data_IF_375176076417
#
_entry.id   IF_375176076417
#
_cell.length_a   1.000
_cell.length_b   1.000
_cell.length_c   1.000
_cell.angle_alpha   90.00
_cell.angle_beta   90.00
_cell.angle_gamma   90.00
#
_symmetry.space_group_name_H-M   'P 1'
#
loop_
_entity.id
_entity.type
_entity.pdbx_description
1 polymer ?
#
# COMPACT_ATOMS: atom_id res chain seq x y z
N UNK A 1 -18.45 4.53 -16.06
CA UNK A 1 -16.84 4.05 -15.28
C UNK A 1 -15.52 4.46 -15.92
N UNK A 2 -14.69 4.85 -15.20
CA UNK A 2 -13.63 5.14 -15.46
C UNK A 2 -12.83 3.63 -15.94
N UNK A 3 -12.42 3.87 -17.14
CA UNK A 3 -12.25 3.18 -18.07
C UNK A 3 -10.44 3.02 -17.78
N UNK A 4 -9.72 2.29 -17.31
CA UNK A 4 -8.30 2.28 -16.88
C UNK A 4 -7.92 1.78 -17.98
N UNK A 5 -6.69 2.22 -18.09
CA UNK A 5 -5.84 1.55 -19.29
C UNK A 5 -5.19 0.20 -18.54
N UNK A 6 -4.25 -0.54 -19.81
CA UNK A 6 -3.60 -1.53 -20.05
C UNK A 6 -2.80 -1.12 -18.86
N UNK A 7 -1.99 0.09 -19.19
CA UNK A 7 -0.34 0.20 -18.49
C UNK A 7 -0.59 0.55 -16.78
N UNK A 8 -1.91 1.40 -16.71
CA UNK A 8 -2.62 1.77 -15.37
C UNK A 8 -2.80 0.57 -14.70
N UNK A 9 -3.12 -0.50 -15.30
CA UNK A 9 -3.65 -1.85 -14.46
C UNK A 9 -1.60 -2.64 -13.82
N UNK A 10 -0.95 -2.22 -15.12
CA UNK A 10 0.21 -2.88 -14.58
C UNK A 10 1.27 -1.98 -13.51
N UNK A 11 1.34 -0.63 -13.73
CA UNK A 11 1.41 -0.20 -12.70
C UNK A 11 0.62 0.02 -11.26
N UNK A 12 -0.26 -0.66 -11.07
CA UNK A 12 -1.04 -0.20 -9.93
C UNK A 12 -0.67 -1.34 -9.04
N UNK A 13 -0.58 -3.05 -10.53
CA UNK A 13 0.30 -4.29 -9.41
C UNK A 13 1.34 -4.34 -9.04
N UNK A 14 2.65 -3.39 -9.91
CA UNK A 14 3.45 -3.21 -9.63
C UNK A 14 3.58 -2.33 -7.79
N UNK A 15 2.83 -0.94 -7.72
CA UNK A 15 2.60 -0.70 -6.78
C UNK A 15 1.92 -1.46 -5.62
N UNK A 16 0.72 -2.38 -5.81
CA UNK A 16 1.01 -3.30 -4.88
C UNK A 16 1.98 -4.27 -4.56
N UNK A 17 2.83 -5.08 -5.50
CA UNK A 17 3.70 -5.78 -4.98
C UNK A 17 4.89 -5.01 -4.25
N UNK A 18 5.14 -3.48 -4.26
CA UNK A 18 5.89 -2.85 -3.29
C UNK A 18 5.43 -2.77 -2.13
N UNK A 19 4.39 -2.72 -1.79
CA UNK A 19 3.66 -2.79 -0.63
C UNK A 19 3.56 -3.83 0.21
N UNK A 20 3.82 -4.86 -0.80
CA UNK A 20 4.21 -5.99 -0.18
C UNK A 20 5.25 -6.48 0.87
N UNK A 21 6.46 -5.40 0.74
CA UNK A 21 7.73 -5.60 1.46
C UNK A 21 7.50 -4.44 2.56
N UNK A 22 6.48 -4.38 3.06
CA UNK A 22 6.41 -3.34 4.24
C UNK A 22 5.39 -4.88 4.99
N UNK A 23 5.09 -6.05 4.52
CA UNK A 23 4.12 -6.20 5.10
C UNK A 23 4.29 -6.39 6.99
N UNK A 24 5.47 -7.15 7.18
CA UNK A 24 6.25 -7.17 8.79
C UNK A 24 6.57 -6.22 9.24
N UNK A 25 6.32 -4.97 8.75
CA UNK A 25 7.04 -4.04 9.30
C UNK A 25 6.36 -2.62 9.76
N UNK A 26 5.53 -2.46 8.86
CA UNK A 26 5.14 -1.07 8.95
C UNK A 26 3.55 -0.60 10.01
N UNK A 27 3.35 -2.19 11.04
CA UNK A 27 2.08 -2.11 11.95
C UNK A 27 2.61 -0.98 12.71
N UNK A 28 1.57 0.16 13.21
CA UNK A 28 0.08 -0.57 13.10
C UNK A 28 -0.29 0.23 11.27
N UNK A 29 0.68 0.73 10.81
CA UNK A 29 0.46 1.93 9.34
C UNK A 29 -0.23 0.82 8.61
N UNK A 30 -0.47 1.37 7.81
CA UNK A 30 -1.09 0.32 6.68
C UNK A 30 0.52 0.14 5.75
N UNK A 31 0.34 -0.96 4.70
CA UNK A 31 1.19 -1.54 3.79
C UNK A 31 1.04 -0.33 2.42
N UNK A 32 1.74 0.39 1.89
CA UNK A 32 1.89 0.95 0.77
C UNK A 32 2.86 1.11 -0.27
N UNK A 33 2.29 1.31 -1.39
CA UNK A 33 3.34 1.29 -1.98
C UNK A 33 2.86 2.44 -3.18
N UNK A 34 3.90 3.06 -4.12
CA UNK A 34 3.66 4.09 -4.72
C UNK A 34 5.02 3.70 -6.27
N UNK A 35 4.07 4.00 -7.15
CA UNK A 35 4.48 4.05 -8.60
C UNK A 35 4.68 5.35 -9.21
N UNK A 36 5.38 6.01 -10.06
CA UNK A 36 5.60 7.50 -10.80
C UNK A 36 6.02 6.74 -12.09
N UNK A 37 5.19 7.53 -13.15
CA UNK A 37 5.77 7.02 -14.20
C UNK A 37 5.78 8.75 -15.16
N UNK A 38 6.41 8.73 -16.39
CA UNK A 38 5.89 9.69 -17.40
C UNK A 38 4.69 9.24 -17.93
N UNK A 39 4.29 10.84 -18.71
CA UNK A 39 3.79 10.28 -19.94
C UNK A 39 3.33 9.15 -20.68
N UNK A 40 4.42 8.71 -21.04
CA UNK A 40 4.39 7.30 -21.73
C UNK A 40 4.45 5.97 -20.99
N UNK A 41 4.56 6.37 -19.79
CA UNK A 41 4.57 5.14 -18.60
C UNK A 41 5.91 4.37 -18.67
N UNK A 42 7.14 5.30 -18.65
CA UNK A 42 7.96 4.73 -18.06
C UNK A 42 8.44 5.11 -16.58
N UNK A 43 8.49 4.39 -16.13
CA UNK A 43 8.83 4.29 -14.19
C UNK A 43 9.92 5.13 -13.96
N UNK A 44 9.67 6.08 -13.63
CA UNK A 44 10.40 8.01 -12.93
C UNK A 44 10.91 6.93 -11.26
N UNK A 45 10.21 6.25 -10.73
CA UNK A 45 10.36 6.00 -9.17
C UNK A 45 9.28 5.33 -8.59
N UNK A 46 10.23 4.73 -7.91
CA UNK A 46 8.96 3.49 -6.85
C UNK A 46 9.42 3.68 -5.50
N UNK A 47 8.70 3.46 -5.01
CA UNK A 47 8.54 3.33 -3.44
C UNK A 47 7.59 2.10 -2.37
N UNK A 48 7.98 1.98 -1.27
CA UNK A 48 6.83 1.56 -0.11
C UNK A 48 7.53 1.87 0.66
N UNK A 49 6.06 1.97 1.77
CA UNK A 49 6.25 2.23 3.31
C UNK A 49 6.88 1.19 4.16
N UNK A 50 8.08 1.50 4.51
CA UNK A 50 9.26 0.40 5.00
C UNK A 50 9.05 -0.06 5.98
N UNK A 51 8.18 1.23 7.41
CA UNK A 51 8.47 1.03 9.26
C UNK A 51 7.82 2.00 9.15
N UNK A 52 6.94 1.68 10.79
CA UNK A 52 6.41 3.33 11.03
C UNK A 52 7.06 4.06 11.24
N UNK A 53 6.84 5.53 11.01
CA UNK A 53 7.70 6.11 11.90
C UNK A 53 8.57 7.27 10.46
N UNK A 54 8.50 6.51 9.74
CA UNK A 54 9.59 6.73 8.25
C UNK A 54 8.86 7.10 6.96
N UNK A 55 9.49 8.01 6.24
CA UNK A 55 8.98 8.28 4.69
C UNK A 55 7.75 7.43 4.53
N UNK A 56 6.56 7.84 3.84
CA UNK A 56 5.52 7.15 3.43
C UNK A 56 6.14 6.35 1.86
N UNK A 57 5.28 5.44 0.99
CA UNK A 57 5.57 5.13 -0.04
C UNK A 57 6.27 6.37 -1.42
N UNK A 58 5.05 7.55 -1.25
CA UNK A 58 4.74 8.72 -2.49
C UNK A 58 6.57 9.45 -2.09
N UNK A 59 7.45 9.53 -0.66
CA UNK A 59 8.11 10.35 -0.66
C UNK A 59 9.31 9.86 -1.26
N UNK A 60 9.39 8.06 -1.40
CA UNK A 60 10.20 7.34 -1.71
C UNK A 60 10.43 7.07 -3.15
N UNK A 61 9.08 7.61 -3.57
CA UNK A 61 8.74 7.59 -5.12
C UNK A 61 9.30 8.84 -5.48
N UNK A 62 8.97 9.64 -5.47
CA UNK A 62 9.22 10.61 -5.39
C UNK A 62 11.12 11.17 -5.58
N UNK A 63 11.72 11.13 -4.60
CA UNK A 63 13.27 10.70 -4.54
C UNK A 63 13.93 10.62 -5.44
N UNK A 64 13.41 9.44 -6.21
CA UNK A 64 13.65 8.29 -7.19
C UNK A 64 13.41 9.52 -8.82
N UNK A 65 12.45 9.87 -8.55
CA UNK A 65 11.84 10.62 -9.59
C UNK A 65 12.90 11.80 -9.81
N UNK A 66 13.22 12.71 -8.61
CA UNK A 66 14.41 13.96 -8.41
C UNK A 66 15.61 13.52 -8.97
N UNK A 67 15.60 12.26 -9.22
CA UNK A 67 16.94 11.67 -9.04
C UNK A 67 17.06 11.08 -10.86
N UNK A 68 16.09 10.53 -11.15
CA UNK A 68 15.96 10.19 -12.49
C UNK A 68 15.67 11.57 -13.55
N UNK A 69 15.11 12.94 -13.39
CA UNK A 69 14.51 13.87 -13.75
C UNK A 69 15.86 14.90 -13.43
N UNK A 70 16.56 14.68 -13.03
CA UNK A 70 18.13 15.38 -12.42
C UNK A 70 17.34 17.28 -11.66
N UNK A 71 16.30 17.03 -10.83
CA UNK A 71 15.43 17.45 -10.00
C UNK A 71 14.49 18.92 -10.89
N UNK A 72 14.34 18.15 -12.09
CA UNK A 72 13.46 18.89 -13.12
C UNK A 72 12.04 18.37 -12.61
N UNK A 73 10.91 19.39 -12.69
CA UNK A 73 9.46 18.89 -12.40
C UNK A 73 9.00 17.62 -13.09
N UNK A 74 8.50 16.75 -12.52
CA UNK A 74 7.46 15.58 -12.84
C UNK A 74 6.41 15.77 -13.68
N UNK A 75 6.30 17.11 -14.57
CA UNK A 75 5.03 17.14 -15.82
C UNK A 75 4.70 16.67 -16.27
N UNK A 76 3.32 16.06 -16.57
CA UNK A 76 3.15 14.88 -17.10
C UNK A 76 2.90 13.56 -16.27
N UNK A 77 3.62 13.32 -15.33
CA UNK A 77 3.76 12.02 -14.25
C UNK A 77 2.63 11.52 -13.80
N UNK A 78 2.81 10.65 -13.52
CA UNK A 78 1.03 9.57 -13.13
C UNK A 78 1.89 8.79 -11.79
N UNK A 79 1.11 9.14 -11.05
CA UNK A 79 1.37 8.66 -9.59
C UNK A 79 0.38 8.06 -9.66
N UNK A 80 0.98 6.26 -8.94
CA UNK A 80 -0.09 5.08 -8.64
C UNK A 80 0.13 4.72 -7.63
N UNK A 81 -0.63 4.41 -6.73
CA UNK A 81 -0.26 4.50 -5.08
C UNK A 81 -1.88 3.63 -4.52
N UNK A 82 -1.13 2.86 -3.64
CA UNK A 82 -2.14 1.65 -3.13
C UNK A 82 -3.21 1.68 -2.15
N UNK A 83 -3.11 3.34 -2.09
CA UNK A 83 -3.91 3.64 -0.60
C UNK A 83 -4.36 5.13 -1.00
N UNK A 84 -4.86 6.11 -0.70
CA UNK A 84 -5.24 7.73 -0.71
C UNK A 84 -4.51 8.33 -0.41
N UNK A 85 -2.98 9.37 -0.89
CA UNK A 85 -2.44 9.82 -0.03
C UNK A 85 -2.97 11.07 0.83
N UNK A 86 -1.62 10.73 2.24
CA UNK A 86 -2.63 11.67 2.70
C UNK A 86 -2.65 13.04 3.10
N UNK A 87 -3.38 13.22 4.16
CA UNK A 87 -3.65 15.10 3.54
C UNK A 87 -3.62 15.64 5.23
N UNK A 88 -3.25 14.89 6.09
CA UNK A 88 -2.51 15.58 6.86
C UNK A 88 -0.98 15.56 7.68
N UNK A 89 -0.86 16.84 8.78
CA UNK A 89 0.36 16.55 9.22
C UNK A 89 0.50 15.65 10.53
N UNK A 90 1.43 14.89 10.23
CA UNK A 90 1.34 13.77 11.43
C UNK A 90 3.22 14.32 11.15
N UNK A 91 3.80 12.87 11.86
CA UNK A 91 5.37 12.81 11.79
C UNK A 91 5.99 13.36 10.70
N UNK A 92 5.58 13.40 9.78
CA UNK A 92 5.64 13.82 8.14
C UNK A 92 5.00 14.73 7.47
N UNK A 93 5.50 15.67 6.48
CA UNK A 93 4.44 16.30 6.01
C UNK A 93 3.43 15.50 5.18
N UNK A 94 2.37 16.06 4.63
CA UNK A 94 1.18 15.60 3.57
C UNK A 94 2.07 15.01 2.28
N UNK A 95 1.54 14.15 1.85
CA UNK A 95 1.78 13.10 0.83
C UNK A 95 1.05 14.05 -0.37
N UNK A 96 0.10 14.29 -0.50
CA UNK A 96 -0.68 15.66 -1.01
C UNK A 96 0.45 16.82 -1.33
N UNK A 97 1.04 17.60 -0.94
CA UNK A 97 2.16 18.65 -1.05
C UNK A 97 3.20 18.35 -1.45
N UNK A 98 3.68 17.29 -1.59
CA UNK A 98 4.66 16.51 -1.82
C UNK A 98 4.52 16.02 -3.93
N UNK A 99 3.12 15.62 -3.73
CA UNK A 99 2.76 15.42 -5.07
C UNK A 99 2.64 16.43 -6.26
N UNK A 100 1.75 17.70 -5.18
CA UNK A 100 1.31 19.06 -6.02
C UNK A 100 3.31 19.46 -5.91
N UNK A 101 4.30 19.78 -5.37
CA UNK A 101 5.41 19.98 -5.31
C UNK A 101 6.12 19.66 -6.74
N UNK A 102 5.58 18.58 -6.50
CA UNK A 102 6.74 17.70 -7.53
C UNK A 102 6.14 17.72 -8.96
N UNK A 103 5.14 17.82 -9.27
CA UNK A 103 4.35 19.04 -10.41
C UNK A 103 3.55 17.39 -11.33
N UNK A 104 2.96 16.80 -10.12
CA UNK A 104 2.56 15.19 -10.96
C UNK A 104 1.11 15.73 -11.22
N UNK A 105 0.93 15.21 -12.37
CA UNK A 105 -0.31 15.75 -13.16
C UNK A 105 -1.76 14.26 -12.95
N UNK A 106 -1.27 13.59 -12.60
CA UNK A 106 -2.43 12.24 -12.66
C UNK A 106 -1.95 11.64 -11.15
N UNK A 107 -3.16 11.62 -10.34
CA UNK A 107 -3.00 10.01 -9.04
C UNK A 107 -4.33 9.24 -9.43
N UNK A 108 -3.69 8.11 -9.53
CA UNK A 108 -4.77 7.33 -9.26
C UNK A 108 -4.35 6.35 -7.72
N UNK A 109 -5.33 6.28 -7.02
CA UNK A 109 -5.55 5.96 -5.72
C UNK A 109 -6.23 4.46 -6.23
N UNK A 110 -5.33 3.10 -5.77
CA UNK A 110 -6.46 1.92 -5.64
C UNK A 110 -7.32 1.83 -4.56
N UNK A 111 -7.47 2.37 -3.56
CA UNK A 111 -8.66 2.59 -2.56
C UNK A 111 -9.02 3.45 -1.33
N UNK A 112 -9.53 4.46 -1.05
CA UNK A 112 -9.82 5.62 -0.43
C UNK A 112 -9.80 5.37 0.89
N UNK A 113 -9.19 6.25 1.56
CA UNK A 113 -8.36 5.61 3.41
C UNK A 113 -9.95 5.71 3.86
N UNK A 114 -9.69 4.43 4.36
CA UNK A 114 -10.97 3.68 5.39
C UNK A 114 -11.03 4.63 6.66
N UNK A 115 -10.06 5.31 7.21
CA UNK A 115 -9.92 5.96 8.29
C UNK A 115 -11.51 7.48 8.05
N UNK A 116 -12.24 7.68 8.90
CA UNK A 116 -13.57 8.84 8.58
C UNK A 116 -12.51 10.08 8.56
N UNK A 117 -11.60 10.10 9.41
CA UNK A 117 -11.34 11.78 9.63
C UNK A 117 -10.26 11.80 8.26
N UNK A 118 -9.82 11.18 7.55
CA UNK A 118 -9.33 11.17 5.97
C UNK A 118 -9.59 10.96 4.92
N UNK A 119 -10.76 10.04 4.74
CA UNK A 119 -11.66 9.64 3.93
C UNK A 119 -11.50 10.93 2.36
N UNK A 120 -11.65 10.63 1.07
CA UNK A 120 -11.70 11.26 0.44
C UNK A 120 -10.90 12.88 -0.03
N UNK A 121 -10.70 13.04 1.62
CA UNK A 121 -9.59 14.54 1.14
C UNK A 121 -8.49 14.77 0.68
N UNK A 122 -7.99 13.80 0.71
CA UNK A 122 -6.51 13.58 -0.21
C UNK A 122 -6.82 13.66 -1.31
N UNK A 123 -7.74 13.20 -2.01
CA UNK A 123 -8.05 13.00 -3.65
C UNK A 123 -8.88 14.46 -3.81
N UNK A 124 -9.32 15.11 -2.81
CA UNK A 124 -10.41 16.09 -2.96
C UNK A 124 -9.25 17.63 -3.00
N UNK A 125 -8.49 17.29 -1.83
CA UNK A 125 -6.92 18.59 -2.15
C UNK A 125 -6.28 18.36 -3.69
N UNK A 126 -6.07 17.37 -4.01
CA UNK A 126 -4.90 17.26 -5.17
C UNK A 126 -5.74 17.51 -6.27
N UNK A 127 -7.27 17.21 -6.37
CA UNK A 127 -7.96 17.70 -7.84
C UNK A 127 -7.79 19.52 -7.66
N UNK A 128 -8.24 20.30 -6.22
CA UNK A 128 -8.47 21.28 -5.83
C UNK A 128 -7.21 22.17 -6.35
N UNK A 129 -5.87 21.11 -6.43
CA UNK A 129 -4.79 21.86 -6.94
C UNK A 129 -4.23 21.54 -8.67
N UNK A 130 -5.42 21.25 -9.52
CA UNK A 130 -5.67 21.23 -10.27
C UNK A 130 -4.94 19.68 -10.52
N UNK A 131 -4.95 19.19 -10.01
CA UNK A 131 -4.28 17.06 -10.52
C UNK A 131 -5.61 16.38 -11.00
N UNK A 132 -5.67 15.46 -11.82
CA UNK A 132 -6.80 14.51 -12.24
C UNK A 132 -6.47 13.38 -11.05
N UNK A 133 -7.43 13.09 -10.53
CA UNK A 133 -7.41 12.03 -9.40
C UNK A 133 -8.22 11.07 -9.92
N UNK A 134 -8.24 9.71 -9.72
CA UNK A 134 -9.06 8.54 -10.20
C UNK A 134 -8.89 7.75 -8.97
N UNK A 135 -9.95 6.65 -8.71
CA UNK A 135 -9.46 5.51 -7.22
C UNK A 135 -10.21 4.34 -8.14
N UNK A 136 -9.97 3.30 -7.12
CA UNK A 136 -10.69 1.86 -7.20
C UNK A 136 -10.30 0.79 -8.24
N UNK A 137 -8.85 1.42 -9.02
CA UNK A 137 -8.29 0.51 -9.28
C UNK A 137 -7.46 -0.64 -8.72
N UNK A 138 -8.10 -1.46 -8.96
CA UNK A 138 -7.46 -3.26 -8.51
C UNK A 138 -7.55 -2.73 -6.96
N UNK A 139 -8.61 -2.52 -6.47
CA UNK A 139 -9.08 -2.25 -5.23
C UNK A 139 -8.98 -3.46 -4.08
N UNK A 140 -9.52 -4.60 -4.73
CA UNK A 140 -9.38 -5.74 -3.59
C UNK A 140 -7.99 -6.32 -3.59
N UNK A 141 -7.04 -6.20 -4.41
CA UNK A 141 -5.24 -6.18 -3.97
C UNK A 141 -5.06 -5.34 -2.68
N UNK A 142 -5.82 -4.40 -2.67
CA UNK A 142 -5.10 -3.25 -1.76
C UNK A 142 -5.48 -3.41 -0.43
N UNK A 143 -7.04 -3.73 -0.21
CA UNK A 143 -7.60 -3.85 0.49
C UNK A 143 -7.42 -5.63 1.63
N UNK A 144 -6.92 -6.59 0.56
CA UNK A 144 -6.38 -8.15 1.08
C UNK A 144 -4.95 -7.40 1.70
N UNK A 145 -4.72 -7.13 1.01
CA UNK A 145 -2.93 -6.54 2.20
C UNK A 145 -2.85 -6.00 3.39
N UNK A 146 -4.42 -5.03 3.36
CA UNK A 146 -4.29 -4.08 4.53
C UNK A 146 -5.73 -4.07 5.01
N UNK A 147 -6.18 -5.30 5.15
CA UNK A 147 -7.10 -6.43 6.06
C UNK A 147 -7.28 -5.55 7.56
N UNK A 148 -6.14 -5.84 8.14
CA UNK A 148 -5.87 -5.55 9.72
C UNK A 148 -6.27 -4.20 9.74
N UNK A 149 -5.50 -3.15 8.88
CA UNK A 149 -5.52 -2.17 9.32
C UNK A 149 -7.43 -1.25 9.39
N UNK A 150 -7.82 -1.79 7.56
CA UNK A 150 -9.08 -1.47 6.81
C UNK A 150 -10.21 -1.55 8.31
N UNK A 151 -10.27 -3.12 8.95
CA UNK A 151 -11.22 -3.67 9.91
C UNK A 151 -11.08 -2.61 11.27
N UNK A 152 -9.90 -2.35 11.56
CA UNK A 152 -9.61 -1.43 13.32
C UNK A 152 -9.36 0.19 12.81
N UNK A 153 -10.13 0.91 11.20
CA UNK A 153 -9.95 1.92 10.80
C UNK A 153 -12.25 1.90 11.08
N UNK A 154 -12.71 0.81 10.56
CA UNK A 154 -13.87 0.87 10.06
C UNK A 154 -14.68 0.62 11.39
N UNK A 155 -14.24 -0.50 12.42
CA UNK A 155 -14.92 -1.20 13.78
C UNK A 155 -14.24 -0.84 15.13
N UNK A 156 -12.98 -0.27 15.38
CA UNK A 156 -12.21 -0.16 15.78
C UNK A 156 -11.88 -1.47 17.04
N UNK A 157 -12.25 -2.73 16.07
CA UNK A 157 -11.61 -4.26 16.86
C UNK A 157 -10.14 -4.36 15.61
N UNK A 158 -9.78 -5.61 15.99
CA UNK A 158 -8.41 -6.17 15.45
C UNK A 158 -9.26 -7.04 14.73
N UNK A 159 -8.16 -7.48 13.38
CA UNK A 159 -7.96 -8.61 12.51
C UNK A 159 -7.60 -9.99 13.55
N UNK A 160 -8.29 -10.45 13.38
CA UNK A 160 -7.76 -12.02 14.16
C UNK A 160 -7.57 -13.12 13.47
N UNK A 161 -5.89 -13.82 13.24
CA UNK A 161 -5.82 -15.04 12.40
C UNK A 161 -5.62 -15.70 13.54
N UNK A 162 -6.12 -17.08 13.20
CA UNK A 162 -5.74 -18.48 14.18
C UNK A 162 -5.22 -19.14 12.85
N UNK A 163 -3.93 -19.92 13.37
CA UNK A 163 -3.09 -20.37 12.70
C UNK A 163 -3.10 -22.01 13.53
N UNK A 164 -3.80 -22.86 13.27
CA UNK A 164 -3.97 -24.37 13.71
C UNK A 164 -2.78 -25.29 12.27
N UNK A 165 -2.17 -26.17 13.48
CA UNK A 165 -1.81 -27.62 12.46
C UNK A 165 -2.61 -29.02 12.93
N UNK A 166 -2.97 -29.46 12.67
CA UNK A 166 -3.93 -30.49 12.58
C UNK A 166 -3.16 -31.50 11.38
N UNK A 167 -3.31 -33.15 11.56
CA UNK A 167 -3.33 -33.99 10.74
C UNK A 167 -4.52 -34.10 10.02
N UNK A 168 -4.95 -34.98 8.80
CA UNK A 168 -5.73 -35.00 7.93
C UNK A 168 -6.74 -35.33 8.25
N UNK A 169 -7.25 -36.15 9.37
CA UNK A 169 -8.18 -36.01 10.26
C UNK A 169 -8.33 -35.31 11.26
N UNK A 170 -7.78 -34.26 11.11
CA UNK A 170 -8.22 -33.13 11.95
C UNK A 170 -7.96 -33.04 13.29
N UNK A 171 -6.87 -34.26 13.63
CA UNK A 171 -6.07 -34.16 15.21
C UNK A 171 -5.19 -33.25 15.49
N UNK A 172 -4.69 -32.42 16.62
CA UNK A 172 -3.65 -31.48 17.37
C UNK A 172 -2.93 -32.52 17.97
N UNK A 173 -3.35 -33.26 18.10
CA UNK A 173 -2.21 -33.92 19.05
C UNK A 173 -2.64 -36.05 18.66
N UNK A 174 -1.52 -36.65 19.17
CA UNK A 174 -1.75 -38.27 19.12
C UNK A 174 -2.98 -38.71 20.56
N UNK A 175 -3.49 -39.51 20.88
CA UNK A 175 -4.04 -39.96 21.75
C UNK A 175 -3.69 -40.28 23.28
N UNK A 176 -2.15 -39.77 23.50
CA UNK A 176 -1.11 -40.00 24.52
C UNK A 176 -0.71 -38.44 24.59
N UNK A 177 -1.40 -37.89 24.21
CA UNK A 177 -1.05 -36.07 24.10
C UNK A 177 0.33 -36.12 23.56
N UNK A 178 1.28 -36.52 22.59
CA UNK A 178 2.62 -35.96 21.80
C UNK A 178 1.59 -34.78 20.33
N UNK A 179 2.13 -34.35 20.92
CA UNK A 179 2.18 -33.02 19.18
C UNK A 179 2.78 -32.70 18.61
N UNK A 180 4.36 -33.05 18.79
CA UNK A 180 5.57 -32.67 17.96
C UNK A 180 5.77 -33.89 17.22
N UNK A 181 5.95 -33.56 15.77
CA UNK A 181 5.56 -32.79 15.07
C UNK A 181 4.69 -32.94 13.65
N UNK A 182 3.52 -32.32 14.09
CA UNK A 182 2.69 -32.62 12.81
C UNK A 182 2.90 -32.01 11.39
N UNK A 183 3.79 -30.97 11.24
CA UNK A 183 4.34 -30.17 10.67
C UNK A 183 5.46 -29.78 9.97
N UNK A 184 6.35 -29.96 8.46
CA UNK A 184 7.48 -30.10 8.37
C UNK A 184 8.37 -28.81 8.66
N UNK A 185 9.71 -28.45 8.81
CA UNK A 185 10.46 -27.70 9.55
C UNK A 185 10.33 -25.93 8.72
N UNK A 186 9.52 -26.52 7.52
CA UNK A 186 9.64 -25.30 6.31
C UNK A 186 8.13 -24.65 6.70
N UNK A 187 7.51 -25.62 7.09
CA UNK A 187 5.56 -24.95 7.74
C UNK A 187 5.62 -23.82 8.79
N UNK A 188 6.85 -25.12 9.98
CA UNK A 188 7.07 -24.32 11.11
C UNK A 188 7.64 -22.61 11.07
N UNK A 189 8.72 -22.64 10.38
CA UNK A 189 10.10 -21.31 9.85
C UNK A 189 8.32 -20.01 9.39
N UNK A 190 7.56 -20.88 8.44
CA UNK A 190 6.41 -19.99 7.54
C UNK A 190 5.79 -19.38 8.82
N UNK A 191 5.08 -19.62 10.06
CA UNK A 191 4.20 -19.12 10.77
C UNK A 191 5.33 -18.40 11.74
N UNK A 192 6.46 -18.07 11.88
CA UNK A 192 7.17 -17.33 12.78
C UNK A 192 7.18 -15.95 12.12
N UNK A 193 6.66 -15.98 10.67
CA UNK A 193 6.50 -14.65 10.32
C UNK A 193 4.93 -14.10 10.41
N UNK A 194 4.16 -14.54 10.71
CA UNK A 194 2.87 -14.43 11.17
C UNK A 194 2.62 -13.73 12.50
#
# INVERSE_FOLDING_TARGET
MTQFSKTDHQMMARAIQLAKRGEYTTAPNPNVGCVITDGKGVILGEGWHKKAGTPHAEVHALEQVAISLKGAPAKGATAYVTLEPCNHYGRTPPCTDALVRAGVTRVIAAMVDPNPLVSGKGLIKLQDAGIKTEHGLLQAGAEQLNRGFIKRMRTGKPWVTVKLAASLDGKTALANGLSQWITGSLARQDVQRH
#
